data_IF_329272445040
#
_entry.id   IF_329272445040
#
_cell.length_a   1.000
_cell.length_b   1.000
_cell.length_c   1.000
_cell.angle_alpha   90.00
_cell.angle_beta   90.00
_cell.angle_gamma   90.00
#
_symmetry.space_group_name_H-M   'P 1'
#
loop_
_entity.id
_entity.type
_entity.pdbx_description
1 polymer ?
#
# COMPACT_ATOMS: atom_id res chain seq x y z
N UNK A 1 -6.72 9.04 7.69
CA UNK A 1 -5.70 9.80 7.40
C UNK A 1 -5.22 8.89 5.41
N UNK A 2 -5.30 9.44 4.31
CA UNK A 2 -5.79 8.75 3.13
C UNK A 2 -4.19 7.76 2.97
N UNK A 3 -3.13 8.23 3.44
CA UNK A 3 -1.78 7.31 3.91
C UNK A 3 -2.33 6.14 4.24
N UNK A 4 -2.73 6.24 5.36
CA UNK A 4 -3.00 5.22 5.96
C UNK A 4 -4.31 4.14 6.07
N UNK A 5 -5.33 5.01 5.16
CA UNK A 5 -6.11 3.98 4.48
C UNK A 5 -5.79 3.22 3.00
N UNK A 6 -4.33 3.43 2.48
CA UNK A 6 -3.65 2.68 1.45
C UNK A 6 -3.04 1.77 2.34
N UNK A 7 -2.50 1.80 3.69
CA UNK A 7 -1.65 0.98 4.12
C UNK A 7 -2.72 -0.17 4.60
N UNK A 8 -3.54 0.14 5.36
CA UNK A 8 -4.62 -0.91 5.62
C UNK A 8 -5.11 -1.47 4.94
N UNK A 9 -5.45 -0.96 3.76
CA UNK A 9 -5.86 -1.88 2.24
C UNK A 9 -4.40 -3.23 2.24
N UNK A 10 -3.50 -2.71 1.99
CA UNK A 10 -2.03 -3.42 1.77
C UNK A 10 -2.06 -4.54 2.92
N UNK A 11 -2.30 -4.42 4.21
CA UNK A 11 -2.15 -5.21 5.13
C UNK A 11 -2.00 -6.92 4.56
N UNK A 12 -3.06 -7.54 4.19
CA UNK A 12 -4.01 -8.70 3.96
C UNK A 12 -1.89 -8.95 3.09
N UNK A 13 -0.70 -8.46 2.21
CA UNK A 13 0.13 -8.98 2.14
C UNK A 13 -0.02 -9.46 0.18
N UNK A 14 -1.01 -9.39 0.19
CA UNK A 14 -1.48 -9.38 -1.41
C UNK A 14 -1.02 -8.55 -2.08
N UNK A 15 -1.15 -8.98 -3.18
CA UNK A 15 -0.61 -7.88 -4.66
C UNK A 15 -2.07 -7.43 -5.23
N UNK A 16 -2.09 -6.23 -5.11
CA UNK A 16 -3.08 -5.14 -5.67
C UNK A 16 -3.29 -4.29 -6.70
N UNK A 17 -3.56 -4.23 -7.75
CA UNK A 17 -3.97 -3.01 -8.74
C UNK A 17 -4.03 -1.84 -7.60
N UNK A 18 -3.69 -0.73 -8.70
CA UNK A 18 -4.26 0.38 -8.57
C UNK A 18 -5.83 0.64 -8.76
N UNK A 19 -6.42 0.04 -9.37
CA UNK A 19 -7.60 0.27 -9.93
C UNK A 19 -8.59 -0.24 -8.79
N UNK A 20 -7.89 -0.81 -7.87
CA UNK A 20 -8.52 -2.01 -6.59
C UNK A 20 -8.35 -0.98 -5.72
N UNK A 21 -7.74 -0.47 -5.17
CA UNK A 21 -6.98 1.01 -4.73
C UNK A 21 -7.89 2.04 -5.05
N UNK A 22 -7.76 2.02 -5.96
CA UNK A 22 -9.16 3.47 -6.36
C UNK A 22 -10.48 3.46 -5.67
N UNK A 23 -10.72 2.50 -6.24
CA UNK A 23 -12.50 1.75 -5.62
C UNK A 23 -12.61 1.42 -4.65
N UNK A 24 -11.45 1.34 -3.62
CA UNK A 24 -11.57 1.27 -2.25
C UNK A 24 -11.54 2.73 -1.60
N UNK A 25 -10.56 3.41 -1.48
CA UNK A 25 -10.07 4.42 -0.85
C UNK A 25 -11.08 5.87 -1.94
N UNK A 26 -11.27 5.80 -2.89
CA UNK A 26 -12.22 7.02 -3.37
C UNK A 26 -11.77 7.99 -3.81
N UNK A 27 -10.09 7.69 -4.24
CA UNK A 27 -9.43 8.91 -4.57
C UNK A 27 -8.86 8.75 -6.35
N UNK A 28 -8.78 10.48 -6.74
CA UNK A 28 -7.98 10.05 -8.22
C UNK A 28 -6.55 9.04 -8.27
N UNK A 29 -6.67 8.80 -9.35
CA UNK A 29 -5.50 7.77 -9.43
C UNK A 29 -3.59 8.85 -9.10
N UNK A 30 -3.73 9.80 -9.85
CA UNK A 30 -2.89 10.63 -9.73
C UNK A 30 -2.33 10.69 -8.22
N UNK A 31 -3.53 10.53 -7.08
CA UNK A 31 -3.20 10.91 -5.79
C UNK A 31 -2.95 9.59 -4.98
N UNK A 32 -3.15 8.73 -5.57
CA UNK A 32 -3.01 7.66 -5.06
C UNK A 32 -1.60 6.68 -5.46
N UNK A 33 -1.25 7.18 -6.61
CA UNK A 33 0.01 7.12 -7.33
C UNK A 33 1.34 7.89 -6.28
N UNK A 34 0.62 8.84 -5.72
CA UNK A 34 1.58 9.77 -5.15
C UNK A 34 1.32 9.30 -3.91
N UNK A 35 0.79 8.67 -3.80
CA UNK A 35 0.77 8.08 -2.00
C UNK A 35 1.11 6.44 -2.20
N UNK A 36 1.53 5.78 -3.27
CA UNK A 36 2.70 4.42 -3.55
C UNK A 36 3.59 5.02 -3.80
N UNK A 37 4.28 5.99 -4.35
CA UNK A 37 5.35 6.70 -4.62
C UNK A 37 6.43 7.10 -3.51
N UNK A 38 4.79 7.45 -2.36
CA UNK A 38 5.93 7.96 -1.16
C UNK A 38 5.71 6.93 -0.52
N UNK A 39 5.46 5.80 -0.46
CA UNK A 39 5.21 4.27 0.58
C UNK A 39 6.73 4.10 0.04
N UNK A 40 6.83 3.66 -1.35
CA UNK A 40 7.94 3.01 -1.68
C UNK A 40 9.14 3.79 -1.74
N UNK A 41 9.50 5.08 -1.86
CA UNK A 41 10.35 5.73 -1.20
C UNK A 41 10.96 5.50 0.18
N UNK A 42 10.00 4.66 1.32
CA UNK A 42 10.72 4.72 2.67
C UNK A 42 10.66 3.31 2.42
N UNK A 43 10.55 2.19 1.82
CA UNK A 43 10.66 0.75 1.91
C UNK A 43 8.91 0.29 2.20
N UNK A 44 8.20 0.76 2.31
CA UNK A 44 6.82 0.64 2.95
C UNK A 44 6.19 -0.52 1.90
N UNK A 45 6.75 -0.51 0.37
CA UNK A 45 5.75 -1.50 -0.38
C UNK A 45 6.61 -1.21 -1.33
N UNK A 46 6.22 -2.73 -2.53
CA UNK A 46 7.13 -3.19 -2.99
C UNK A 46 5.81 -2.49 -4.40
N UNK A 47 6.53 -2.60 -5.86
CA UNK A 47 5.80 -2.35 -6.64
C UNK A 47 6.47 -2.80 -7.72
N UNK A 48 5.76 -3.55 -8.48
CA UNK A 48 5.86 -4.39 -10.52
C UNK A 48 5.27 -2.91 -11.22
N UNK A 49 5.86 -3.19 -11.70
CA UNK A 49 6.07 -1.04 -12.66
C UNK A 49 5.69 -2.07 -13.69
N UNK A 50 5.69 -3.15 -14.66
CA UNK A 50 5.37 -3.42 -15.51
C UNK A 50 3.83 -3.87 -15.50
N UNK A 51 3.36 -4.22 -14.50
CA UNK A 51 1.93 -4.52 -13.81
C UNK A 51 1.25 -3.51 -13.16
N UNK A 52 2.14 -2.85 -12.50
CA UNK A 52 1.26 -1.66 -12.10
C UNK A 52 0.21 -2.40 -10.48
N UNK A 53 1.17 -3.72 -9.94
CA UNK A 53 0.91 -4.16 -8.71
C UNK A 53 1.65 -3.39 -7.37
N UNK A 54 1.00 -3.73 -6.68
CA UNK A 54 1.45 -2.85 -5.14
C UNK A 54 1.52 -4.04 -4.29
N UNK A 55 1.92 -4.28 -3.51
CA UNK A 55 1.69 -4.85 -1.91
C UNK A 55 2.86 -4.69 -1.10
N UNK A 56 2.54 -4.62 -0.06
CA UNK A 56 3.08 -4.52 1.31
C UNK A 56 4.60 -5.48 1.76
N UNK A 57 5.55 -4.07 1.95
CA UNK A 57 6.87 -5.32 2.28
C UNK A 57 6.55 -6.38 3.71
N UNK A 58 7.20 -7.12 3.19
CA UNK A 58 7.00 -8.45 4.49
C UNK A 58 7.47 -8.21 5.78
N UNK A 59 8.64 -7.42 5.52
CA UNK A 59 9.65 -6.74 6.77
C UNK A 59 8.57 -5.54 7.89
N UNK A 60 7.95 -4.82 6.87
CA UNK A 60 7.02 -3.79 7.49
C UNK A 60 5.49 -4.72 7.87
N UNK A 61 5.16 -5.42 7.32
CA UNK A 61 3.87 -6.46 7.32
C UNK A 61 3.88 -7.11 8.92
N UNK A 62 5.50 -7.71 8.61
CA UNK A 62 5.66 -8.27 10.16
C UNK A 62 5.65 -7.31 11.45
N UNK A 63 6.22 -5.75 11.22
CA UNK A 63 6.36 -4.48 12.22
C UNK A 63 4.81 -4.14 12.34
N UNK A 64 3.80 -4.56 11.27
CA UNK A 64 2.73 -3.91 11.83
C UNK A 64 2.04 -4.54 12.52
N UNK A 65 2.03 -6.08 12.30
CA UNK A 65 1.05 -7.18 13.61
C UNK A 65 1.74 -7.01 14.88
N UNK A 66 3.41 -7.07 15.19
CA UNK A 66 3.83 -6.80 16.09
C UNK A 66 3.48 -5.80 17.17
N UNK A 67 3.02 -4.29 16.28
CA UNK A 67 2.39 -3.09 16.94
C UNK A 67 0.60 -3.38 16.96
N UNK A 68 0.12 -4.40 16.72
CA UNK A 68 -1.33 -4.58 16.74
C UNK A 68 -1.51 -5.28 17.97
N UNK A 69 -0.79 -5.96 18.19
CA UNK A 69 -0.43 -6.38 19.86
C UNK A 69 -0.08 -6.27 21.16
N UNK A 70 -0.14 -5.12 20.91
CA UNK A 70 0.71 -3.98 22.39
C UNK A 70 -0.64 -3.35 22.91
#
# INVERSE_FOLDING_TARGET
>A
MKIAEVLEMLEDGRWHTLKEIREKIKLSENKIQRIVEFLKGYGFVLMDEEKGWIKLDETVKEFLRQTATS
#
